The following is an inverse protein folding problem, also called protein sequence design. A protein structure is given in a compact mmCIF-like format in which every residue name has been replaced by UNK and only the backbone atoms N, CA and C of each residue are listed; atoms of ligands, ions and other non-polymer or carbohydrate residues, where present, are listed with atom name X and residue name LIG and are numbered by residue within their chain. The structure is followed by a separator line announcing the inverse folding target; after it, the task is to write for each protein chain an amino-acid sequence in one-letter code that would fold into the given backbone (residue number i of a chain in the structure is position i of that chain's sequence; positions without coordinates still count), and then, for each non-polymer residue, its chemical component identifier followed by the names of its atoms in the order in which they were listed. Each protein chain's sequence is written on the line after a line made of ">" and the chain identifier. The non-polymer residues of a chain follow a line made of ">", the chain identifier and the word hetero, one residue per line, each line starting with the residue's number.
data_IF_471566045537
#
_entry.id   IF_471566045537
#
_cell.length_a   1.000
_cell.length_b   1.000
_cell.length_c   1.000
_cell.angle_alpha   90.00
_cell.angle_beta   90.00
_cell.angle_gamma   90.00
#
_symmetry.space_group_name_H-M   'P 1'
#
loop_
_entity.id
_entity.type
_entity.pdbx_description
1 polymer ?
#
# COMPACT_ATOMS: atom_id res chain seq x y z
N UNK A 1 18.47 20.83 9.70
CA UNK A 1 19.45 20.09 9.06
C UNK A 1 20.41 19.43 9.94
N UNK A 2 21.17 20.71 10.69
CA UNK A 2 22.04 20.25 11.67
C UNK A 2 21.70 19.31 13.05
N UNK A 3 20.78 19.26 13.38
CA UNK A 3 20.23 18.82 14.37
C UNK A 3 19.76 17.20 14.39
N UNK A 4 19.44 16.80 13.14
CA UNK A 4 19.92 15.21 12.90
C UNK A 4 21.59 14.51 12.71
N UNK A 5 22.75 15.43 12.19
CA UNK A 5 23.61 15.18 12.05
C UNK A 5 24.13 14.86 13.64
N UNK A 6 23.77 15.98 14.41
CA UNK A 6 24.42 15.82 15.85
C UNK A 6 23.91 15.19 16.43
N UNK A 7 22.15 14.85 16.49
CA UNK A 7 21.75 13.74 17.30
C UNK A 7 22.52 12.09 16.89
N UNK A 8 22.94 11.98 15.40
CA UNK A 8 23.66 11.11 15.04
C UNK A 8 25.53 10.50 15.94
N UNK A 9 25.74 11.90 16.03
CA UNK A 9 27.31 11.62 16.62
C UNK A 9 26.98 11.59 18.14
N UNK A 10 25.78 12.06 19.37
CA UNK A 10 25.54 11.51 20.55
C UNK A 10 25.17 10.38 20.11
N UNK A 11 24.52 9.69 19.15
CA UNK A 11 24.67 8.21 19.51
C UNK A 11 25.33 8.18 19.04
N UNK A 12 26.41 7.98 17.94
CA UNK A 12 27.43 7.51 17.73
C UNK A 12 28.68 7.23 19.18
N UNK A 13 28.88 8.57 19.73
CA UNK A 13 29.37 8.49 21.12
C UNK A 13 28.86 7.39 22.08
N UNK A 14 27.68 7.52 22.24
CA UNK A 14 27.18 6.37 23.33
C UNK A 14 27.42 4.79 23.02
N UNK A 15 27.88 4.77 21.77
CA UNK A 15 27.70 3.23 20.98
C UNK A 15 29.24 2.70 22.16
N UNK A 16 30.06 3.47 22.26
CA UNK A 16 31.45 2.93 22.54
C UNK A 16 31.00 2.48 23.68
N UNK A 17 30.27 2.62 24.84
CA UNK A 17 29.51 2.36 26.02
C UNK A 17 28.98 0.85 26.48
N UNK A 18 29.57 0.14 26.70
CA UNK A 18 28.39 -1.14 27.00
C UNK A 18 27.49 -1.13 27.50
N UNK A 19 26.22 -1.75 27.46
CA UNK A 19 25.24 -1.87 27.94
C UNK A 19 25.03 -2.21 29.82
N UNK A 20 24.50 -1.68 30.10
CA UNK A 20 24.02 -1.78 31.95
C UNK A 20 23.57 -2.79 32.03
N UNK A 21 22.29 -3.27 30.82
CA UNK A 21 21.67 -4.59 31.26
C UNK A 21 22.01 -5.31 29.70
N UNK A 22 22.14 -6.83 30.56
CA UNK A 22 22.09 -7.70 29.20
C UNK A 22 23.56 -7.67 28.49
N UNK A 23 23.71 -8.38 27.36
CA UNK A 23 24.92 -9.10 26.40
C UNK A 23 25.37 -8.11 25.46
N UNK A 24 24.37 -7.29 24.67
CA UNK A 24 24.05 -6.22 23.76
C UNK A 24 23.42 -5.04 24.04
N UNK A 25 23.41 -4.52 22.98
CA UNK A 25 22.79 -2.95 22.66
C UNK A 25 22.49 -2.74 21.24
N UNK A 26 21.23 -2.71 21.15
CA UNK A 26 20.91 -2.76 19.86
C UNK A 26 20.47 -1.40 19.27
N UNK A 27 20.92 -0.76 18.08
CA UNK A 27 20.16 0.66 17.82
C UNK A 27 19.67 -0.10 16.68
N UNK A 28 18.55 0.66 16.54
CA UNK A 28 17.41 0.53 15.34
C UNK A 28 17.22 1.64 14.97
N UNK A 29 17.99 2.26 13.09
CA UNK A 29 17.90 3.79 12.67
C UNK A 29 16.53 3.08 11.19
N UNK A 30 15.60 3.90 11.79
CA UNK A 30 13.88 3.59 10.66
C UNK A 30 14.61 4.88 9.94
N UNK A 31 14.30 4.50 8.90
CA UNK A 31 14.12 5.36 7.39
C UNK A 31 15.54 6.04 7.21
N UNK A 32 16.32 4.82 7.14
CA UNK A 32 17.90 5.51 6.97
C UNK A 32 18.23 5.76 5.54
N UNK A 33 17.90 6.21 4.73
CA UNK A 33 17.98 7.02 3.60
C UNK A 33 18.03 8.61 3.66
N UNK A 34 16.77 8.85 5.16
CA UNK A 34 16.84 9.99 5.68
C UNK A 34 18.03 11.16 6.11
N UNK A 35 19.01 10.03 6.18
CA UNK A 35 20.42 10.44 6.76
C UNK A 35 21.24 11.52 5.51
N UNK A 36 21.57 12.76 6.18
CA UNK A 36 22.86 13.20 5.46
C UNK A 36 24.03 12.62 5.27
N UNK A 37 24.70 12.83 4.21
CA UNK A 37 26.04 12.39 3.67
C UNK A 37 27.14 12.44 5.13
N UNK A 38 27.11 13.12 5.88
CA UNK A 38 27.53 13.24 6.55
C UNK A 38 27.53 12.56 8.07
N UNK A 39 25.91 12.14 7.95
CA UNK A 39 25.65 11.22 9.30
C UNK A 39 26.28 9.91 8.85
N UNK A 40 25.61 9.56 7.13
CA UNK A 40 26.44 8.22 7.04
C UNK A 40 27.82 8.04 7.04
N UNK A 41 28.90 9.51 6.79
CA UNK A 41 30.17 9.06 7.03
C UNK A 41 30.45 8.89 8.76
N UNK A 42 30.04 9.54 9.52
CA UNK A 42 30.04 9.47 10.68
C UNK A 42 29.73 7.71 11.29
N UNK A 43 28.38 7.47 10.90
CA UNK A 43 27.98 6.18 11.25
C UNK A 43 28.97 4.76 10.31
N UNK A 44 29.43 5.27 9.27
CA UNK A 44 31.03 4.59 8.10
C UNK A 44 31.77 3.87 9.56
N UNK A 45 32.84 4.58 10.31
CA UNK A 45 33.74 4.80 11.07
C UNK A 45 33.29 3.37 12.46
N UNK A 46 32.15 3.24 12.85
CA UNK A 46 31.39 2.65 13.74
C UNK A 46 31.16 0.86 13.27
N UNK A 47 30.80 1.52 11.67
CA UNK A 47 30.25 0.00 11.17
C UNK A 47 31.65 -0.89 10.74
N UNK A 48 32.24 -0.30 10.51
CA UNK A 48 34.27 -0.85 10.16
C UNK A 48 34.40 -1.59 11.19
N UNK A 49 34.69 -0.59 12.79
CA UNK A 49 35.26 -1.58 13.40
C UNK A 49 33.96 -1.07 14.46
N UNK A 50 33.03 -2.02 14.48
CA UNK A 50 31.45 -1.95 15.77
C UNK A 50 32.30 -2.83 17.42
N UNK A 51 31.88 -2.42 17.80
CA UNK A 51 32.05 -2.83 19.26
C UNK A 51 31.45 -4.30 19.53
N UNK A 52 31.56 -5.32 19.94
CA UNK A 52 31.32 -6.36 20.35
C UNK A 52 30.03 -6.57 20.63
N UNK A 53 29.66 -5.64 21.60
CA UNK A 53 28.35 -5.45 22.24
C UNK A 53 27.18 -4.54 21.09
N UNK A 54 27.76 -4.20 20.18
CA UNK A 54 26.73 -3.59 19.77
C UNK A 54 26.26 -4.03 18.22
N UNK A 55 25.12 -3.85 18.14
CA UNK A 55 24.10 -4.59 17.11
C UNK A 55 23.12 -2.92 16.39
N UNK A 56 23.56 -2.89 14.87
CA UNK A 56 23.01 -2.36 14.49
C UNK A 56 21.70 -2.44 13.27
N UNK A 57 21.10 -2.02 13.69
CA UNK A 57 19.24 -2.58 12.52
C UNK A 57 18.72 -1.22 11.61
N UNK A 58 19.27 -1.53 10.61
CA UNK A 58 18.83 -0.10 9.33
C UNK A 58 17.96 -0.47 8.68
N UNK A 59 17.17 0.10 8.56
CA UNK A 59 15.82 -0.26 7.84
C UNK A 59 14.94 0.74 7.10
N UNK A 60 14.72 0.69 6.04
CA UNK A 60 15.01 1.84 5.04
C UNK A 60 13.73 1.39 3.70
N UNK A 61 13.07 2.10 3.13
CA UNK A 61 11.99 2.02 2.35
C UNK A 61 12.49 1.94 0.47
N UNK A 62 13.78 2.95 0.98
CA UNK A 62 14.25 3.01 -0.14
C UNK A 62 15.86 2.74 -0.49
N UNK A 63 16.60 1.46 -0.47
CA UNK A 63 17.55 0.93 -0.41
C UNK A 63 18.66 1.82 -1.39
N UNK A 64 18.17 1.96 -2.99
CA UNK A 64 19.26 2.90 -3.89
C UNK A 64 19.59 3.97 -2.84
N UNK A 65 19.26 4.55 -2.26
CA UNK A 65 19.71 5.82 -1.35
C UNK A 65 20.55 5.40 -0.28
N UNK A 66 20.67 4.55 -0.03
CA UNK A 66 21.78 3.83 1.20
C UNK A 66 23.11 3.85 0.38
N UNK A 67 24.17 4.87 0.56
CA UNK A 67 25.79 4.36 0.35
C UNK A 67 25.98 3.03 0.08
N UNK A 68 26.49 2.41 -0.97
CA UNK A 68 26.81 1.36 -1.20
C UNK A 68 28.20 0.60 -0.19
N UNK A 69 29.04 1.73 0.38
CA UNK A 69 29.17 1.87 1.81
C UNK A 69 28.89 1.03 2.58
N UNK A 70 27.98 1.65 2.97
CA UNK A 70 27.31 0.76 4.50
C UNK A 70 26.44 -0.17 4.05
N UNK A 71 25.85 -0.67 2.66
CA UNK A 71 25.50 -1.73 2.20
C UNK A 71 26.06 -2.85 2.41
N UNK A 72 27.71 -2.45 2.03
CA UNK A 72 28.09 -3.57 1.92
C UNK A 72 28.64 -4.39 3.11
N UNK A 73 29.02 -3.32 4.12
CA UNK A 73 28.77 -3.76 5.86
C UNK A 73 28.14 -4.61 6.56
N UNK A 74 26.61 -4.25 5.90
CA UNK A 74 25.55 -5.05 6.20
C UNK A 74 25.49 -5.97 5.93
N UNK A 75 24.45 -6.99 6.83
CA UNK A 75 23.28 -8.21 6.27
C UNK A 75 22.35 -7.48 5.55
N UNK A 76 21.59 -7.97 4.55
CA UNK A 76 20.70 -6.93 3.46
C UNK A 76 19.38 -8.31 3.98
N UNK A 77 18.52 -7.86 4.07
CA UNK A 77 16.98 -8.76 4.24
C UNK A 77 16.15 -7.87 3.52
N UNK A 78 15.56 -8.46 2.17
CA UNK A 78 14.34 -7.96 1.69
C UNK A 78 12.95 -8.34 2.25
N UNK A 79 12.44 -7.44 2.77
CA UNK A 79 10.85 -7.50 3.35
C UNK A 79 9.91 -7.24 2.02
N UNK A 80 9.31 -8.62 1.61
CA UNK A 80 8.33 -8.08 0.51
C UNK A 80 6.40 -7.71 0.61
N UNK A 81 5.64 -7.16 0.32
CA UNK A 81 4.29 -7.01 0.11
C UNK A 81 3.97 -8.30 0.75
N UNK A 82 3.05 -7.99 1.56
CA UNK A 82 2.30 -9.43 2.18
C UNK A 82 1.46 -9.56 1.05
N UNK A 83 1.07 -10.74 0.33
CA UNK A 83 -0.18 -11.12 0.42
C UNK A 83 -1.35 -10.86 0.36
N UNK A 84 -2.66 -10.64 0.00
CA UNK A 84 -3.65 -9.53 0.58
C UNK A 84 -4.24 -11.05 1.08
N UNK A 85 -4.05 -11.88 0.93
CA UNK A 85 -4.81 -13.68 1.65
C UNK A 85 -4.44 -13.57 3.19
N UNK A 86 -3.00 -13.36 2.71
CA UNK A 86 -2.27 -13.35 4.19
C UNK A 86 -2.76 -12.60 5.37
N UNK A 87 -3.27 -11.10 4.75
CA UNK A 87 -3.24 -10.22 5.42
C UNK A 87 -5.04 -9.95 6.17
N UNK A 88 -5.89 -10.59 5.16
CA UNK A 88 -7.38 -10.77 5.02
C UNK A 88 -7.24 -12.35 6.37
N UNK A 89 -6.42 -12.87 6.48
CA UNK A 89 -6.78 -13.76 7.62
C UNK A 89 -5.81 -13.68 8.96
N UNK A 90 -5.45 -12.59 8.81
CA UNK A 90 -4.76 -11.58 10.02
C UNK A 90 -5.68 -10.75 10.59
N UNK A 91 -6.08 -9.95 9.65
CA UNK A 91 -7.38 -8.97 9.82
C UNK A 91 -8.09 -9.77 10.81
N UNK A 92 -8.67 -10.70 10.17
CA UNK A 92 -9.91 -11.99 10.96
C UNK A 92 -9.79 -12.35 12.01
N UNK A 93 -8.53 -12.47 12.45
CA UNK A 93 -8.18 -13.11 13.88
C UNK A 93 -8.00 -11.37 15.01
N UNK A 94 -7.40 -10.60 14.44
CA UNK A 94 -7.24 -9.71 15.25
C UNK A 94 -8.31 -8.89 15.55
N UNK A 95 -9.60 -9.09 14.62
CA UNK A 95 -11.22 -8.27 14.68
C UNK A 95 -12.01 -9.31 15.55
N UNK A 96 -11.53 -10.55 15.33
CA UNK A 96 -12.40 -11.61 15.73
C UNK A 96 -11.74 -11.49 17.60
N UNK A 97 -10.73 -11.78 17.79
CA UNK A 97 -10.06 -11.29 18.72
C UNK A 97 -10.72 -10.16 19.77
N UNK A 98 -10.52 -8.64 18.77
CA UNK A 98 -11.41 -7.92 19.85
C UNK A 98 -13.00 -7.53 19.43
N UNK A 99 -13.42 -8.73 19.46
CA UNK A 99 -15.07 -8.63 18.63
C UNK A 99 -15.78 -7.99 18.38
N UNK A 100 -15.22 -7.64 16.92
CA UNK A 100 -15.78 -6.66 16.04
C UNK A 100 -16.52 -7.06 14.84
N UNK A 101 -18.02 -6.76 14.78
CA UNK A 101 -18.41 -7.92 13.21
C UNK A 101 -18.15 -6.97 11.88
N UNK A 102 -17.28 -7.62 11.19
CA UNK A 102 -16.71 -7.47 9.99
C UNK A 102 -16.83 -8.88 8.86
N UNK A 103 -18.07 -8.28 8.18
CA UNK A 103 -17.97 -9.16 6.69
C UNK A 103 -16.72 -9.55 5.87
N UNK A 104 -16.40 -10.92 5.20
CA UNK A 104 -15.48 -11.56 4.80
C UNK A 104 -15.16 -10.46 3.28
N UNK A 105 -15.85 -9.77 2.98
CA UNK A 105 -16.02 -8.65 1.80
C UNK A 105 -15.27 -7.20 2.96
N UNK A 106 -16.18 -6.75 3.08
CA UNK A 106 -14.70 -5.99 4.18
C UNK A 106 -13.72 -5.98 4.17
N UNK A 107 -13.69 -7.00 5.21
CA UNK A 107 -11.93 -7.69 5.03
C UNK A 107 -11.22 -8.03 4.05
N UNK A 108 -11.74 -8.96 2.97
CA UNK A 108 -10.79 -9.05 1.16
C UNK A 108 -10.73 -7.69 0.79
N UNK A 109 -11.45 -6.63 1.13
CA UNK A 109 -11.34 -4.89 0.69
C UNK A 109 -10.49 -4.81 1.01
N UNK A 110 -10.42 -4.13 2.64
CA UNK A 110 -9.28 -3.76 3.41
C UNK A 110 -7.77 -4.39 2.98
N UNK A 111 -8.01 -5.52 3.05
CA UNK A 111 -6.68 -6.28 2.50
C UNK A 111 -6.06 -6.11 1.86
N UNK A 112 -7.09 -5.81 0.13
CA UNK A 112 -6.84 -5.09 -0.70
C UNK A 112 -6.05 -3.80 -1.04
N UNK A 113 -7.03 -3.08 -0.63
CA UNK A 113 -6.98 -1.44 -0.61
C UNK A 113 -5.25 -1.00 0.38
N UNK A 114 -4.73 -1.79 1.01
CA UNK A 114 -3.49 -1.68 2.04
C UNK A 114 -2.00 -2.02 0.63
N UNK A 115 -1.96 -2.83 -0.25
CA UNK A 115 -1.29 -2.73 -0.96
C UNK A 115 -0.06 -3.36 -0.57
N UNK A 116 -0.20 -4.53 0.42
CA UNK A 116 0.56 -5.30 0.91
C UNK A 116 1.45 -4.77 1.96
N UNK A 117 0.90 -3.81 3.14
CA UNK A 117 1.01 -3.00 4.34
C UNK A 117 0.03 -3.35 5.03
N UNK A 118 0.70 -4.32 6.15
CA UNK A 118 -0.50 -4.84 7.18
C UNK A 118 -0.53 -3.19 8.41
N UNK A 119 0.31 -2.63 8.45
CA UNK A 119 -0.13 -1.18 9.38
C UNK A 119 -1.44 -0.29 8.68
N UNK A 120 -1.37 -0.29 7.22
CA UNK A 120 -1.98 0.25 6.62
C UNK A 120 -3.46 -0.17 7.04
N UNK A 121 -3.11 -1.81 6.51
CA UNK A 121 -4.50 -2.74 6.77
C UNK A 121 -5.42 -2.69 7.99
N UNK A 122 -4.40 -2.50 9.59
CA UNK A 122 -5.20 -2.48 10.91
C UNK A 122 -5.99 -1.43 10.90
N UNK A 123 -4.53 0.19 10.60
CA UNK A 123 -5.74 1.20 10.61
C UNK A 123 -6.60 1.65 9.92
N UNK A 124 -7.04 0.89 8.45
CA UNK A 124 -8.37 1.42 7.75
C UNK A 124 -9.09 0.19 8.71
N UNK A 125 -9.41 -0.70 9.28
CA UNK A 125 -9.76 -1.80 9.69
C UNK A 125 -10.26 -1.19 11.20
N UNK A 126 -9.75 -0.38 12.03
CA UNK A 126 -9.95 0.34 12.65
C UNK A 126 -10.59 1.64 13.20
N UNK A 127 -10.47 1.95 11.98
CA UNK A 127 -10.76 3.64 11.01
C UNK A 127 -12.57 3.10 11.14
N UNK A 128 -12.41 2.03 10.50
CA UNK A 128 -13.97 1.68 9.50
C UNK A 128 -14.63 0.99 10.91
N UNK A 129 -14.02 -0.02 11.61
CA UNK A 129 -14.92 -0.15 12.69
C UNK A 129 -14.89 0.72 14.08
N UNK A 130 -14.12 1.31 14.31
CA UNK A 130 -14.59 2.86 14.40
C UNK A 130 -16.09 3.43 14.13
N UNK A 131 -16.02 3.87 13.35
CA UNK A 131 -17.44 4.65 12.56
C UNK A 131 -18.73 3.20 12.53
N UNK A 132 -18.52 1.99 12.56
CA UNK A 132 -20.02 1.42 12.46
C UNK A 132 -20.56 1.08 14.07
N UNK A 133 -20.21 1.75 15.15
CA UNK A 133 -20.52 1.95 16.41
C UNK A 133 -21.49 0.34 17.40
N UNK A 134 -20.66 -0.43 16.50
CA UNK A 134 -20.80 -2.14 17.27
C UNK A 134 -21.70 -2.39 16.23
N UNK A 135 -21.90 -2.26 15.17
CA UNK A 135 -22.91 -2.56 14.23
C UNK A 135 -21.76 -3.76 12.65
N UNK A 136 -22.49 -4.46 12.27
CA UNK A 136 -21.60 -5.35 11.61
C UNK A 136 -21.10 -4.13 10.33
N UNK A 137 -19.77 -4.54 9.59
CA UNK A 137 -18.95 -3.60 9.06
C UNK A 137 -19.19 -4.60 7.75
N UNK A 138 -19.75 -3.78 6.60
CA UNK A 138 -19.96 -4.16 5.50
C UNK A 138 -18.65 -3.56 4.56
N UNK A 139 -18.63 -4.07 2.74
CA UNK A 139 -17.63 -3.40 2.21
C UNK A 139 -18.18 -1.88 1.73
N UNK A 140 -19.54 -1.65 1.70
CA UNK A 140 -20.08 -0.08 1.31
C UNK A 140 -19.57 0.95 2.66
N UNK A 141 -19.47 0.18 3.76
CA UNK A 141 -18.55 1.13 4.91
C UNK A 141 -17.05 1.60 4.75
N UNK A 142 -16.60 0.49 4.38
CA UNK A 142 -15.16 0.24 4.01
C UNK A 142 -14.99 1.13 2.59
N UNK A 143 -16.10 1.05 1.34
CA UNK A 143 -15.53 2.43 0.63
C UNK A 143 -16.25 4.17 1.29
N UNK A 144 -16.89 4.59 1.73
CA UNK A 144 -17.56 5.39 2.08
C UNK A 144 -16.16 5.82 3.10
N UNK A 145 -15.93 5.06 3.84
CA UNK A 145 -14.38 5.88 4.77
C UNK A 145 -13.44 6.50 3.86
N UNK A 146 -13.12 5.40 2.62
CA UNK A 146 -12.03 5.72 2.23
C UNK A 146 -11.84 6.33 0.61
N UNK A 147 -13.62 6.98 0.49
CA UNK A 147 -13.71 7.67 -0.79
C UNK A 147 -13.61 6.95 -1.82
N UNK A 148 -13.58 5.94 -1.93
CA UNK A 148 -13.05 5.19 -3.30
C UNK A 148 -14.32 4.71 -3.92
N UNK A 149 -14.18 3.91 -5.11
CA UNK A 149 -15.63 3.72 -5.98
C UNK A 149 -15.88 2.42 -5.62
N UNK A 150 -16.77 2.15 -5.42
CA UNK A 150 -17.67 0.57 -5.16
C UNK A 150 -17.36 -0.02 -6.85
N UNK A 151 -17.14 -1.48 -6.70
CA UNK A 151 -17.45 -2.30 -8.35
C UNK A 151 -18.68 -2.20 -9.19
N UNK A 152 -19.78 -1.59 -8.77
CA UNK A 152 -20.94 -0.80 -9.11
C UNK A 152 -20.44 0.33 -9.66
N UNK A 153 -20.10 1.19 -9.24
CA UNK A 153 -19.92 2.91 -9.85
C UNK A 153 -18.63 2.52 -10.93
N UNK A 154 -17.57 1.66 -10.71
CA UNK A 154 -16.31 1.34 -11.64
C UNK A 154 -16.84 1.25 -12.78
N UNK A 155 -17.50 -0.14 -12.98
CA UNK A 155 -18.37 -0.54 -13.64
C UNK A 155 -19.19 0.38 -14.44
N UNK A 156 -20.00 0.92 -14.00
CA UNK A 156 -20.85 2.30 -14.72
C UNK A 156 -20.28 3.31 -15.22
N UNK A 157 -18.89 3.68 -14.31
CA UNK A 157 -18.11 5.04 -15.10
C UNK A 157 -16.91 4.14 -15.98
N UNK A 158 -16.75 3.31 -16.30
CA UNK A 158 -16.02 2.04 -17.07
C UNK A 158 -16.72 1.93 -18.61
N UNK A 159 -18.38 1.73 -18.08
CA UNK A 159 -18.58 1.50 -19.61
C UNK A 159 -19.16 2.50 -19.95
N UNK A 160 -19.73 3.58 -19.58
CA UNK A 160 -19.33 4.79 -19.76
C UNK A 160 -18.46 5.77 -21.10
N UNK A 161 -17.67 5.23 -20.17
CA UNK A 161 -16.13 5.78 -20.98
C UNK A 161 -16.23 5.25 -22.53
N UNK A 162 -16.33 3.74 -21.86
CA UNK A 162 -15.95 2.62 -23.28
C UNK A 162 -17.39 3.10 -24.54
N UNK A 163 -18.23 3.33 -24.10
CA UNK A 163 -19.31 4.04 -25.44
C UNK A 163 -19.51 5.05 -25.86
N UNK A 164 -18.70 5.91 -25.06
CA UNK A 164 -18.50 7.72 -25.25
C UNK A 164 -19.67 8.55 -24.76
N UNK A 165 -20.42 8.09 -23.87
CA UNK A 165 -21.67 8.74 -23.15
C UNK A 165 -20.62 9.69 -22.59
N UNK A 166 -20.55 10.66 -22.52
CA UNK A 166 -19.61 11.99 -21.53
C UNK A 166 -20.77 11.93 -21.01
N UNK A 167 -22.17 12.50 -21.46
CA UNK A 167 -23.57 13.18 -20.30
C UNK A 167 -23.88 11.76 -19.43
N UNK A 168 -23.96 10.39 -19.34
CA UNK A 168 -23.86 9.50 -18.53
C UNK A 168 -22.70 9.26 -17.52
N UNK A 169 -21.62 9.98 -18.00
CA UNK A 169 -20.38 9.54 -17.10
C UNK A 169 -19.83 10.52 -15.93
N UNK A 170 -20.27 12.09 -16.78
CA UNK A 170 -20.63 13.33 -15.84
C UNK A 170 -21.27 13.51 -14.32
N UNK A 171 -22.53 12.71 -15.06
CA UNK A 171 -23.90 12.46 -13.83
C UNK A 171 -23.42 11.34 -13.01
N UNK A 172 -23.31 10.30 -13.28
CA UNK A 172 -22.55 9.44 -12.40
C UNK A 172 -21.28 9.75 -11.82
N UNK A 173 -20.33 10.86 -11.97
CA UNK A 173 -19.36 11.11 -11.11
C UNK A 173 -19.96 11.95 -10.39
N UNK A 174 -20.80 12.68 -10.63
CA UNK A 174 -21.41 14.02 -9.72
C UNK A 174 -22.26 13.73 -8.37
N UNK A 175 -23.08 12.57 -9.28
CA UNK A 175 -23.70 11.52 -7.86
C UNK A 175 -22.92 11.19 -7.16
N UNK A 176 -21.61 10.08 -7.31
CA UNK A 176 -20.66 9.92 -6.90
C UNK A 176 -20.12 10.68 -5.50
N UNK A 177 -19.57 11.87 -5.92
CA UNK A 177 -18.99 12.94 -5.68
C UNK A 177 -19.97 14.03 -4.51
N UNK A 178 -21.10 13.94 -4.75
CA UNK A 178 -22.15 14.47 -3.45
C UNK A 178 -22.80 13.75 -2.50
N UNK A 179 -22.21 11.85 -2.63
CA UNK A 179 -22.23 10.77 -1.97
C UNK A 179 -20.45 11.09 -1.19
N UNK A 180 -20.27 11.77 -1.54
CA UNK A 180 -18.37 11.77 -0.25
C UNK A 180 -17.26 11.33 -1.36
N UNK A 181 -17.51 10.95 -2.34
CA UNK A 181 -16.42 10.05 -3.30
C UNK A 181 -15.26 10.79 -3.24
N UNK A 182 -13.95 10.92 -3.17
CA UNK A 182 -13.07 11.53 -3.78
C UNK A 182 -12.18 11.26 -5.12
N UNK A 183 -12.50 12.55 -5.79
CA UNK A 183 -12.35 12.22 -7.40
C UNK A 183 -10.64 11.52 -7.63
N UNK A 184 -9.63 12.00 -6.86
CA UNK A 184 -8.78 11.17 -7.13
C UNK A 184 -8.50 10.03 -6.74
N UNK A 185 -9.27 9.83 -5.76
CA UNK A 185 -9.16 8.20 -5.41
C UNK A 185 -10.07 7.31 -6.60
N UNK A 186 -11.62 8.14 -7.07
CA UNK A 186 -12.06 7.69 -8.09
C UNK A 186 -10.68 6.76 -9.38
N UNK A 187 -10.09 7.80 -9.81
CA UNK A 187 -8.88 7.80 -11.29
C UNK A 187 -8.19 6.54 -10.73
N UNK A 188 -7.98 6.86 -9.66
CA UNK A 188 -6.91 5.65 -9.72
C UNK A 188 -7.38 3.94 -8.94
N UNK A 189 -8.53 4.08 -8.81
CA UNK A 189 -9.98 2.99 -9.09
C UNK A 189 -10.24 2.74 -10.05
N UNK A 190 -10.41 3.28 -11.11
CA UNK A 190 -10.75 3.17 -12.60
C UNK A 190 -9.26 3.07 -13.16
N UNK A 191 -8.17 3.12 -12.47
CA UNK A 191 -6.43 2.98 -13.23
C UNK A 191 -6.56 1.44 -12.41
N UNK A 192 -7.10 1.12 -11.67
CA UNK A 192 -6.59 -0.76 -11.65
C UNK A 192 -7.71 -0.98 -12.05
N UNK A 193 -8.67 -0.27 -12.36
CA UNK A 193 -9.46 -1.31 -12.97
C UNK A 193 -9.42 -1.59 -14.56
N UNK A 194 -9.09 -0.38 -14.74
CA UNK A 194 -8.80 -0.56 -16.40
C UNK A 194 -7.07 -1.68 -16.66
N UNK A 195 -6.16 -1.74 -15.69
CA UNK A 195 -5.43 -2.55 -15.55
C UNK A 195 -5.65 -4.26 -15.88
N UNK A 196 -6.53 -4.67 -14.87
CA UNK A 196 -7.42 -5.40 -14.82
C UNK A 196 -8.15 -6.09 -15.81
N UNK A 197 -8.19 -5.08 -16.51
CA UNK A 197 -9.26 -5.41 -17.85
C UNK A 197 -8.24 -5.91 -18.86
N UNK A 198 -7.09 -4.98 -19.02
CA UNK A 198 -6.00 -5.16 -19.88
C UNK A 198 -5.32 -6.26 -19.64
N UNK A 199 -5.55 -6.65 -18.60
CA UNK A 199 -4.36 -8.34 -18.13
C UNK A 199 -5.91 -9.57 -18.45
N UNK A 200 -7.18 -8.63 -18.46
CA UNK A 200 -7.82 -9.79 -18.57
C UNK A 200 -7.83 -10.39 -20.13
N UNK A 201 -7.76 -9.27 -20.87
CA UNK A 201 -7.81 -9.75 -22.53
C UNK A 201 -6.37 -9.46 -23.39
N UNK A 202 -5.62 -9.45 -22.62
CA UNK A 202 -4.06 -9.55 -23.15
C UNK A 202 -3.57 -11.31 -22.54
N UNK A 203 -4.31 -11.86 -22.09
CA UNK A 203 -3.33 -13.12 -20.98
C UNK A 203 -4.61 -14.41 -21.13
N UNK A 204 -3.87 -15.13 -21.69
CA UNK A 204 -5.27 -16.82 -21.80
C UNK A 204 -5.60 -16.92 -20.02
N UNK A 205 -4.61 -16.74 -19.62
CA UNK A 205 -4.91 -17.54 -17.85
C UNK A 205 -5.28 -16.23 -16.90
N UNK A 206 -5.68 -15.05 -16.60
CA UNK A 206 -5.43 -13.93 -16.32
C UNK A 206 -5.78 -14.35 -14.52
N UNK A 207 -6.13 -15.66 -14.20
CA UNK A 207 -7.03 -15.75 -12.58
C UNK A 207 -6.02 -15.77 -11.83
N UNK A 208 -4.66 -15.84 -11.91
CA UNK A 208 -3.51 -16.04 -10.92
C UNK A 208 -3.33 -14.35 -10.75
N UNK A 209 -3.20 -13.39 -11.61
CA UNK A 209 -2.83 -11.79 -11.60
C UNK A 209 -3.65 -11.32 -11.27
N UNK A 210 -5.23 -11.17 -11.95
CA UNK A 210 -6.05 -10.71 -11.29
C UNK A 210 -6.62 -10.68 -9.54
N UNK A 211 -6.34 -11.87 -9.32
CA UNK A 211 -7.17 -12.72 -7.75
C UNK A 211 -8.32 -12.10 -7.43
N UNK A 212 -9.21 -12.38 -8.26
CA UNK A 212 -10.64 -11.79 -8.27
C UNK A 212 -11.40 -13.33 -8.51
N UNK A 213 -12.44 -13.24 -7.88
CA UNK A 213 -13.66 -14.31 -8.09
C UNK A 213 -14.24 -14.37 -9.51
N UNK A 214 -14.41 -15.48 -9.67
CA UNK A 214 -14.73 -15.64 -11.03
C UNK A 214 -15.83 -14.94 -12.00
N UNK A 215 -16.98 -14.58 -11.18
CA UNK A 215 -17.98 -13.59 -11.95
C UNK A 215 -17.44 -12.51 -12.32
N UNK A 216 -16.45 -11.68 -11.20
CA UNK A 216 -16.04 -9.73 -11.67
C UNK A 216 -14.85 -10.48 -12.86
N UNK A 217 -13.72 -11.40 -12.48
CA UNK A 217 -12.96 -11.66 -13.75
C UNK A 217 -13.44 -11.60 -15.41
N UNK A 218 -14.79 -12.40 -14.90
CA UNK A 218 -15.77 -12.41 -16.58
C UNK A 218 -16.33 -11.18 -16.78
N UNK A 219 -16.84 -10.63 -15.97
CA UNK A 219 -17.14 -9.24 -15.97
C UNK A 219 -16.11 -7.97 -16.96
N UNK A 220 -14.75 -8.32 -16.20
CA UNK A 220 -13.91 -7.52 -16.81
C UNK A 220 -13.22 -8.03 -17.72
N UNK A 221 -13.35 -9.02 -18.33
CA UNK A 221 -13.10 -9.67 -19.74
C UNK A 221 -14.14 -9.17 -20.69
N UNK A 222 -15.31 -9.11 -20.63
CA UNK A 222 -16.23 -8.72 -21.59
C UNK A 222 -15.88 -6.99 -21.39
N UNK A 223 -15.92 -6.66 -20.23
CA UNK A 223 -15.80 -4.65 -20.97
C UNK A 223 -14.30 -4.68 -21.44
N UNK A 224 -13.33 -5.46 -21.46
CA UNK A 224 -12.32 -5.65 -21.92
C UNK A 224 -11.84 -5.64 -23.19
N UNK A 225 -12.68 -6.75 -23.65
CA UNK A 225 -12.90 -7.14 -25.15
C UNK A 225 -13.96 -5.99 -25.87
N UNK A 226 -14.83 -5.18 -25.58
CA UNK A 226 -15.63 -4.77 -26.17
C UNK A 226 -14.54 -2.98 -26.33
N UNK A 227 -13.92 -2.59 -24.77
CA UNK A 227 -12.98 -1.84 -24.75
C UNK A 227 -12.06 -1.52 -25.69
N UNK A 228 -11.57 -2.99 -26.41
CA UNK A 228 -10.25 -3.38 -26.53
C UNK A 228 -9.00 -2.26 -26.03
N UNK A 229 -7.71 -3.20 -26.32
CA UNK A 229 -6.50 -2.90 -25.79
C UNK A 229 -5.95 -1.83 -26.01
N UNK A 230 -6.04 -1.01 -27.15
CA UNK A 230 -5.91 0.23 -27.64
C UNK A 230 -6.17 0.90 -26.81
N UNK A 231 -7.33 1.02 -26.66
CA UNK A 231 -8.19 2.32 -25.67
C UNK A 231 -7.55 1.90 -24.23
N UNK A 232 -7.92 1.00 -23.36
CA UNK A 232 -7.62 0.76 -22.25
C UNK A 232 -5.43 1.12 -21.93
N UNK A 233 -4.89 0.77 -22.54
CA UNK A 233 -3.55 1.07 -22.59
C UNK A 233 -3.85 2.94 -22.43
N UNK A 234 -4.15 3.96 -23.91
CA UNK A 234 -4.56 5.35 -23.67
C UNK A 234 -5.20 6.02 -22.82
N UNK A 235 -6.00 4.92 -21.91
CA UNK A 235 -6.60 5.47 -20.92
C UNK A 235 -6.08 5.50 -19.44
N UNK A 236 -5.29 4.20 -19.65
CA UNK A 236 -4.22 4.08 -18.40
C UNK A 236 -3.11 5.18 -18.03
N UNK A 237 -2.75 5.12 -19.65
CA UNK A 237 -1.55 6.11 -19.62
C UNK A 237 -2.03 7.69 -18.82
N UNK A 238 -3.60 8.20 -19.25
CA UNK A 238 -3.94 9.48 -18.90
C UNK A 238 -4.67 9.53 -17.07
N UNK A 239 -4.71 8.47 -17.05
CA UNK A 239 -5.10 8.05 -15.65
C UNK A 239 -3.87 8.14 -14.75
N UNK A 240 -2.60 7.26 -14.88
CA UNK A 240 -1.73 7.44 -14.12
C UNK A 240 -0.66 8.94 -14.41
N UNK A 241 -1.23 9.77 -15.43
CA UNK A 241 -0.62 10.95 -15.29
C UNK A 241 -1.33 11.46 -14.34
N UNK A 242 -2.73 11.68 -13.93
CA UNK A 242 -3.20 12.45 -12.90
C UNK A 242 -2.62 12.31 -11.44
N UNK A 243 -1.97 10.83 -11.31
CA UNK A 243 -1.41 10.95 -9.83
C UNK A 243 0.26 11.18 -9.58
N UNK A 244 0.62 12.07 -10.31
CA UNK A 244 2.10 12.70 -10.40
C UNK A 244 1.63 14.15 -10.66
#
# INVERSE_FOLDING_TARGET
>A
SNSRVEQMRDLLDKVMYPPTVGKRRVYILDEVHMLSGAAFNALLKTLEEPPAFAMFILATTEPHRVPATIISRCQRFDFRRIAPETIAARLRSVLDDAGASVSDDAINLIASLSEGGMRDALSLADQVVGMADGNLVTDEDVVRITGGANAQLLRELSAALISGELGQLLDTLDRAMANGADASQIARDLARYFRDMLVSVSIENPAHLLRRDAQTAAALHELGQKAGSGFLTNALRILLALDG
#
